data_IF_569758245416
#
_entry.id   IF_569758245416
#
_cell.length_a   1.000
_cell.length_b   1.000
_cell.length_c   1.000
_cell.angle_alpha   90.00
_cell.angle_beta   90.00
_cell.angle_gamma   90.00
#
_symmetry.space_group_name_H-M   'P 1'
#
loop_
_entity.id
_entity.type
_entity.pdbx_description
1 polymer ?
#
# COMPACT_ATOMS: atom_id res chain seq x y z
N UNK A 1 7.45 16.27 -2.98
CA UNK A 1 7.97 15.98 -4.58
C UNK A 1 6.77 14.54 -4.98
N UNK A 2 6.50 14.61 -6.13
CA UNK A 2 5.65 13.51 -6.31
C UNK A 2 5.69 12.44 -6.08
N UNK A 3 4.54 11.51 -6.35
CA UNK A 3 5.02 10.15 -6.03
C UNK A 3 5.77 9.42 -7.01
N UNK A 4 5.46 9.75 -8.28
CA UNK A 4 6.37 9.53 -9.71
C UNK A 4 7.26 10.07 -9.85
N UNK A 5 7.71 11.18 -9.14
CA UNK A 5 9.27 11.31 -9.07
C UNK A 5 10.14 10.45 -8.22
N UNK A 6 9.59 10.40 -6.73
CA UNK A 6 10.13 9.54 -5.98
C UNK A 6 9.97 8.01 -6.28
N UNK A 7 9.09 7.46 -6.70
CA UNK A 7 8.98 6.14 -7.15
C UNK A 7 9.04 5.90 -8.92
N UNK A 8 9.32 6.56 -9.72
CA UNK A 8 9.19 6.74 -11.11
C UNK A 8 9.30 4.50 -11.40
N UNK A 9 10.27 3.80 -10.89
CA UNK A 9 10.06 2.69 -11.43
C UNK A 9 8.76 1.93 -11.02
N UNK A 10 8.31 2.22 -10.05
CA UNK A 10 7.10 1.71 -9.51
C UNK A 10 5.70 2.12 -10.39
N UNK A 11 6.03 3.12 -10.41
CA UNK A 11 5.21 4.33 -11.00
C UNK A 11 5.10 3.85 -12.93
N UNK A 12 5.77 3.52 -13.36
CA UNK A 12 6.05 2.92 -14.71
C UNK A 12 5.70 1.95 -14.48
N UNK A 13 6.15 0.23 -13.41
CA UNK A 13 5.52 -0.60 -13.69
C UNK A 13 4.23 -0.70 -13.30
N UNK A 14 3.49 0.33 -13.02
CA UNK A 14 1.83 -0.04 -12.57
C UNK A 14 1.43 0.78 -14.32
N UNK A 15 1.63 1.68 -14.66
CA UNK A 15 1.20 2.19 -15.84
C UNK A 15 1.23 1.57 -16.87
N UNK A 16 2.21 0.92 -16.94
CA UNK A 16 2.59 0.05 -18.16
C UNK A 16 2.39 -1.40 -18.20
N UNK A 17 1.68 -1.92 -17.34
CA UNK A 17 1.40 -2.83 -16.81
C UNK A 17 2.48 -3.69 -16.97
N UNK A 18 3.35 -3.76 -16.61
CA UNK A 18 4.83 -4.40 -16.29
C UNK A 18 4.19 -5.38 -15.11
N UNK A 19 3.79 -5.37 -14.18
CA UNK A 19 3.29 -6.42 -13.24
C UNK A 19 2.44 -7.11 -13.40
N UNK A 20 2.26 -8.82 -13.58
CA UNK A 20 1.12 -9.62 -13.92
C UNK A 20 0.37 -9.53 -13.23
N UNK A 21 -0.51 -9.70 -13.39
CA UNK A 21 -1.54 -9.94 -12.58
C UNK A 21 -1.68 -10.67 -10.94
N UNK A 22 -0.93 -12.28 -11.29
CA UNK A 22 -0.92 -12.86 -10.42
C UNK A 22 0.13 -12.22 -9.22
N UNK A 23 1.15 -11.30 -9.80
CA UNK A 23 1.99 -10.62 -8.66
C UNK A 23 1.61 -9.43 -8.35
N UNK A 24 0.31 -8.91 -8.79
CA UNK A 24 0.04 -7.20 -8.19
C UNK A 24 0.11 -6.83 -6.93
N UNK A 25 -0.74 -7.45 -6.30
CA UNK A 25 -0.71 -8.19 -5.06
C UNK A 25 0.59 -7.51 -4.06
N UNK A 26 1.12 -9.12 -4.12
CA UNK A 26 2.57 -8.91 -3.75
C UNK A 26 3.32 -7.62 -4.34
N UNK A 27 3.35 -7.36 -5.14
CA UNK A 27 3.85 -5.70 -5.61
C UNK A 27 3.60 -4.89 -4.56
N UNK A 28 2.29 -4.52 -4.69
CA UNK A 28 1.74 -3.58 -3.42
C UNK A 28 1.94 -3.67 -2.21
N UNK A 29 2.18 -4.66 -1.57
CA UNK A 29 2.57 -4.68 -0.40
C UNK A 29 3.96 -4.52 -0.07
N UNK A 30 4.78 -5.08 -1.04
CA UNK A 30 6.04 -4.33 -1.05
C UNK A 30 6.74 -3.69 -1.18
N UNK A 31 5.46 -2.53 -1.98
CA UNK A 31 5.34 -1.34 -1.53
C UNK A 31 5.50 -0.82 -0.67
N UNK A 32 4.06 -1.00 -0.13
CA UNK A 32 3.96 -0.48 1.41
C UNK A 32 4.77 -0.60 2.49
N UNK A 33 5.34 -1.84 2.58
CA UNK A 33 6.50 -2.77 3.49
C UNK A 33 7.62 -1.85 3.25
N UNK A 34 8.04 -0.98 1.79
CA UNK A 34 9.37 -0.19 1.85
C UNK A 34 8.89 1.55 2.32
N UNK A 35 7.42 1.67 2.35
CA UNK A 35 7.34 3.10 2.78
C UNK A 35 7.20 2.92 4.19
N UNK A 36 6.72 2.05 5.03
CA UNK A 36 6.82 1.44 6.52
C UNK A 36 8.61 1.53 6.71
N UNK A 37 9.31 0.94 6.01
CA UNK A 37 10.56 0.66 6.95
C UNK A 37 11.52 2.81 6.30
N UNK A 38 11.29 3.46 5.00
CA UNK A 38 11.35 4.50 5.30
C UNK A 38 11.50 5.62 6.11
N UNK A 39 9.65 5.34 6.83
CA UNK A 39 9.23 6.24 7.63
C UNK A 39 9.78 6.03 9.17
N UNK A 40 10.05 4.72 9.48
CA UNK A 40 10.89 4.34 10.59
C UNK A 40 12.15 4.38 10.61
N UNK A 41 12.83 4.96 9.73
CA UNK A 41 14.32 5.26 9.88
C UNK A 41 14.54 6.50 9.21
N UNK A 42 13.30 7.35 9.15
CA UNK A 42 13.26 8.82 9.34
C UNK A 42 13.47 9.44 7.78
N UNK A 43 13.76 8.46 7.23
CA UNK A 43 13.61 9.19 5.69
C UNK A 43 12.18 9.77 4.98
N UNK A 44 11.25 9.53 5.40
CA UNK A 44 9.91 9.94 5.07
C UNK A 44 8.91 10.58 6.42
N UNK A 45 8.40 11.30 6.08
CA UNK A 45 7.21 11.38 7.33
C UNK A 45 5.79 10.58 7.03
N UNK A 46 5.60 10.04 8.19
CA UNK A 46 4.50 9.27 8.79
C UNK A 46 3.41 9.07 8.04
N UNK A 47 2.73 10.83 7.50
CA UNK A 47 1.92 11.00 6.61
C UNK A 47 1.67 10.67 5.32
N UNK A 48 2.88 10.27 4.69
CA UNK A 48 3.29 9.91 3.45
C UNK A 48 3.12 8.16 3.32
N UNK A 49 2.58 7.70 4.91
CA UNK A 49 2.41 6.14 4.43
C UNK A 49 0.77 6.13 3.30
N UNK A 50 -0.10 7.02 3.51
CA UNK A 50 -1.35 7.12 2.80
C UNK A 50 -0.99 7.09 0.93
N UNK A 51 1.04 7.28 0.44
CA UNK A 51 1.34 6.65 -0.64
C UNK A 51 0.67 5.58 -1.49
N UNK A 52 1.16 4.52 -0.34
CA UNK A 52 0.43 3.11 -1.11
C UNK A 52 -0.84 2.92 -1.61
N UNK A 53 -1.92 3.88 -0.63
CA UNK A 53 -3.09 3.76 -2.00
C UNK A 53 -3.03 4.64 -3.14
N UNK A 54 -2.04 5.91 -3.12
CA UNK A 54 -2.34 6.34 -4.85
C UNK A 54 -1.64 5.67 -5.84
N UNK A 55 -0.79 4.37 -5.38
CA UNK A 55 -0.85 3.42 -6.35
C UNK A 55 -1.75 2.69 -6.73
N UNK A 56 -2.75 2.68 -5.85
CA UNK A 56 -3.87 1.59 -6.21
C UNK A 56 -4.74 2.35 -7.44
N UNK A 57 -4.67 4.06 -7.09
CA UNK A 57 -5.96 4.39 -7.23
C UNK A 57 -5.21 4.81 -9.04
N UNK A 58 -4.10 4.72 -9.14
CA UNK A 58 -3.12 5.09 -10.81
C UNK A 58 -3.28 3.44 -11.24
N UNK A 59 -3.80 2.84 -10.74
CA UNK A 59 -4.33 1.52 -11.63
C UNK A 59 -5.48 1.44 -12.32
N UNK A 60 -5.65 1.11 -13.88
CA UNK A 60 -6.98 0.78 -14.42
C UNK A 60 -7.49 -0.18 -13.49
N UNK A 61 -8.69 0.23 -12.27
CA UNK A 61 -9.33 -1.31 -11.87
C UNK A 61 -9.60 -2.33 -12.65
N UNK A 62 -10.22 -1.91 -13.62
CA UNK A 62 -10.35 -2.97 -15.23
C UNK A 62 -9.06 -4.01 -15.15
N UNK A 63 -8.34 -3.23 -15.21
CA UNK A 63 -6.84 -4.22 -15.18
C UNK A 63 -6.05 -4.71 -14.38
N UNK A 64 -6.84 -4.63 -13.18
CA UNK A 64 -6.25 -5.20 -11.88
C UNK A 64 -7.14 -5.64 -10.91
N UNK A 65 -7.96 -6.43 -10.81
CA UNK A 65 -8.85 -6.92 -10.03
C UNK A 65 -8.18 -7.79 -8.65
N UNK A 66 -7.69 -6.79 -7.47
CA UNK A 66 -6.55 -7.26 -6.67
C UNK A 66 -7.45 -8.09 -5.27
N UNK A 67 -6.75 -8.46 -4.81
CA UNK A 67 -7.46 -9.28 -3.56
C UNK A 67 -8.16 -8.61 -2.73
N UNK A 68 -9.80 -9.35 -2.79
CA UNK A 68 -10.19 -8.18 -1.62
C UNK A 68 -9.63 -7.64 0.02
N UNK A 69 -8.77 -8.37 0.44
CA UNK A 69 -7.93 -8.33 1.59
C UNK A 69 -6.83 -6.87 1.93
N UNK A 70 -6.47 -7.12 0.23
CA UNK A 70 -5.16 -6.17 -0.23
C UNK A 70 -5.77 -5.24 -0.75
N UNK A 71 -7.10 -4.79 -1.61
CA UNK A 71 -7.46 -3.72 -1.47
C UNK A 71 -8.64 -2.81 -0.59
N UNK A 72 -9.43 -3.80 0.35
CA UNK A 72 -9.58 -3.33 2.08
C UNK A 72 -8.43 -2.80 2.49
N UNK A 73 -6.78 -3.39 2.74
CA UNK A 73 -5.97 -2.61 3.69
C UNK A 73 -5.55 -1.65 2.77
N UNK A 74 -5.21 -1.16 1.48
CA UNK A 74 -4.63 -0.29 0.75
C UNK A 74 -5.87 0.56 0.69
N UNK A 75 -7.01 0.90 0.76
CA UNK A 75 -8.12 1.55 0.90
C UNK A 75 -8.14 2.26 2.27
N UNK A 76 -8.11 1.12 3.06
CA UNK A 76 -7.81 2.07 4.93
C UNK A 76 -6.50 2.99 5.22
N UNK A 77 -5.42 2.40 4.12
CA UNK A 77 -4.00 3.15 4.15
C UNK A 77 -4.53 4.26 3.43
N UNK A 78 -5.03 4.85 2.23
CA UNK A 78 -5.55 5.76 1.80
C UNK A 78 -5.66 6.89 2.89
N UNK A 79 -6.76 6.26 3.78
CA UNK A 79 -7.15 7.80 4.69
C UNK A 79 -6.18 7.88 5.88
N UNK A 80 -5.06 7.38 5.91
CA UNK A 80 -3.67 7.23 6.98
C UNK A 80 -3.13 8.94 7.48
N UNK A 81 -3.55 9.30 8.47
CA UNK A 81 -2.92 10.91 8.66
C UNK A 81 -4.38 12.09 8.75
N UNK A 82 -5.82 11.16 7.81
CA UNK A 82 -6.34 12.62 7.97
C UNK A 82 -7.96 12.27 9.16
N UNK A 83 -7.68 10.85 10.41
CA UNK A 83 -8.17 11.16 11.25
C UNK A 83 -8.67 9.64 11.49
N UNK A 84 -9.07 9.66 13.10
CA UNK A 84 -9.86 8.41 13.30
C UNK A 84 -11.40 7.75 12.90
N UNK A 85 -11.86 7.21 11.92
CA UNK A 85 -13.00 6.95 11.10
C UNK A 85 -13.06 5.24 10.89
N UNK A 86 -14.55 5.10 10.52
CA UNK A 86 -14.79 4.00 10.40
C UNK A 86 -15.05 3.75 8.39
N UNK A 87 -14.28 3.16 7.39
CA UNK A 87 -15.21 2.84 6.52
C UNK A 87 -15.86 1.88 6.17
N UNK A 88 -16.66 1.29 5.55
CA UNK A 88 -16.70 -0.03 4.68
C UNK A 88 -15.96 -1.15 5.04
N UNK A 89 -14.87 -1.09 5.09
CA UNK A 89 -13.54 -2.08 5.25
C UNK A 89 -12.81 -2.07 6.62
N UNK A 90 -13.98 -0.94 7.27
CA UNK A 90 -13.44 -1.03 8.99
C UNK A 90 -12.63 0.21 9.06
N UNK A 91 -11.83 -0.06 11.25
CA UNK A 91 -11.48 1.46 11.05
C UNK A 91 -10.40 1.92 10.19
N UNK A 92 -10.11 2.93 10.41
CA UNK A 92 -8.88 3.71 9.58
C UNK A 92 -7.63 3.01 10.28
N UNK A 93 -6.29 2.89 9.91
CA UNK A 93 -4.77 3.39 10.09
C UNK A 93 -4.57 4.48 10.68
N UNK A 94 -4.03 4.18 11.99
CA UNK A 94 -3.51 5.81 12.86
C UNK A 94 -2.13 5.47 13.20
N UNK A 95 -1.01 4.42 12.79
CA UNK A 95 -0.04 4.42 13.49
C UNK A 95 0.83 3.67 12.94
N UNK A 96 1.83 4.00 12.33
CA UNK A 96 2.79 3.14 11.69
C UNK A 96 2.91 1.29 12.07
N UNK A 97 2.89 1.36 13.46
CA UNK A 97 2.73 0.04 13.88
C UNK A 97 1.25 -0.68 14.12
N UNK A 98 0.33 -0.12 13.88
CA UNK A 98 -0.80 -0.47 13.17
C UNK A 98 -1.00 -0.66 11.48
N UNK A 99 -0.20 -0.20 10.66
CA UNK A 99 0.01 -0.31 9.39
C UNK A 99 0.80 -1.79 9.24
N UNK A 100 1.86 -1.62 10.05
CA UNK A 100 2.83 -2.91 10.08
C UNK A 100 1.87 -3.93 10.44
N UNK A 101 0.95 -4.16 11.41
CA UNK A 101 0.72 -4.92 11.99
C UNK A 101 -0.72 -5.75 11.13
N UNK A 102 -1.47 -5.00 10.75
CA UNK A 102 -2.33 -5.37 9.15
C UNK A 102 -1.53 -5.55 8.27
N UNK A 103 -0.91 -4.74 7.50
CA UNK A 103 0.03 -5.62 6.55
C UNK A 103 1.00 -6.83 6.37
N UNK A 104 1.31 -7.13 7.92
CA UNK A 104 1.74 -8.51 7.92
C UNK A 104 0.54 -9.64 7.91
N UNK A 105 -0.65 -9.45 8.48
CA UNK A 105 -1.39 -10.13 8.54
C UNK A 105 -2.20 -10.31 7.29
N UNK A 106 -2.68 -9.07 6.23
CA UNK A 106 -2.70 -9.67 5.16
C UNK A 106 -1.78 -10.21 4.07
N UNK A 107 -0.50 -9.97 4.49
CA UNK A 107 0.99 -10.86 3.55
C UNK A 107 0.42 -12.05 4.05
N UNK A 108 0.52 -12.70 5.60
CA UNK A 108 0.58 -14.13 6.00
C UNK A 108 -0.84 -14.90 5.77
N UNK A 109 -2.15 -14.06 5.04
CA UNK A 109 -2.81 -14.81 4.25
C UNK A 109 -2.71 -14.95 3.54
N UNK A 110 -2.07 -14.71 2.48
CA UNK A 110 -1.62 -14.50 1.47
C UNK A 110 -0.41 -15.24 0.96
N UNK A 111 -0.07 -15.81 2.16
CA UNK A 111 1.39 -16.65 1.89
C UNK A 111 2.72 -15.28 1.60
N UNK A 112 2.60 -14.45 1.25
CA UNK A 112 3.40 -13.09 0.87
C UNK A 112 4.47 -13.45 2.05
N UNK A 113 5.76 -13.59 1.95
CA UNK A 113 6.66 -13.02 2.40
C UNK A 113 7.29 -11.83 2.26
N UNK A 114 7.09 -11.18 3.74
CA UNK A 114 7.69 -9.67 3.36
C UNK A 114 9.06 -9.09 4.00
N UNK A 115 9.75 -8.87 3.69
CA UNK A 115 10.91 -8.25 4.86
C UNK A 115 10.46 -6.78 5.85
N UNK A 116 10.24 -6.72 6.63
CA UNK A 116 9.64 -5.66 7.22
C UNK A 116 10.42 -5.50 8.82
#
# INVERSE_FOLDING_TARGET
>A
MSLQEMYPKEWNDLQNHRISKERIDEYLLKFVARLLKEVKTGKRNEDDLGDGWSMVINLKEEDYKLNPSVYSFLFRLGDYGFGEGDSEYGKMLGSPEEVETELKKVANKLGIDLEL
#
